data_IF_906977719955
#
_entry.id   IF_906977719955
#
_cell.length_a   1.000
_cell.length_b   1.000
_cell.length_c   1.000
_cell.angle_alpha   90.00
_cell.angle_beta   90.00
_cell.angle_gamma   90.00
#
_symmetry.space_group_name_H-M   'P 1'
#
loop_
_entity.id
_entity.type
_entity.pdbx_description
1 polymer ?
#
# COMPACT_ATOMS: atom_id res chain seq x y z
N UNK A 1 -46.99 47.83 23.50
CA UNK A 1 -48.52 48.42 23.22
C UNK A 1 -48.09 48.15 21.48
N UNK A 2 -49.25 47.98 20.58
CA UNK A 2 -50.05 46.44 20.63
C UNK A 2 -49.63 45.74 19.38
N UNK A 3 -49.85 44.33 19.52
CA UNK A 3 -50.95 43.23 19.06
C UNK A 3 -50.24 42.63 17.53
N UNK A 4 -49.98 42.13 17.22
CA UNK A 4 -49.84 41.21 16.42
C UNK A 4 -51.43 40.36 16.38
N UNK A 5 -52.10 40.74 15.28
CA UNK A 5 -53.62 39.74 15.57
C UNK A 5 -53.24 38.20 14.34
N UNK A 6 -53.59 37.29 15.00
CA UNK A 6 -53.45 36.52 14.58
C UNK A 6 -55.15 36.27 13.24
N UNK A 7 -54.78 35.35 12.68
CA UNK A 7 -55.88 34.22 11.61
C UNK A 7 -55.43 32.83 11.26
N UNK A 8 -55.63 31.67 12.01
CA UNK A 8 -55.59 30.21 11.91
C UNK A 8 -56.63 29.53 10.22
N UNK A 9 -56.13 28.25 9.87
CA UNK A 9 -57.12 27.70 9.48
C UNK A 9 -56.07 26.55 9.05
N UNK A 10 -55.40 25.66 9.14
CA UNK A 10 -56.57 24.32 9.77
C UNK A 10 -56.74 23.31 8.69
N UNK A 11 -55.80 22.12 8.74
CA UNK A 11 -56.18 20.96 7.73
C UNK A 11 -55.06 19.76 8.60
N UNK A 12 -55.93 18.88 9.29
CA UNK A 12 -55.44 17.79 10.05
C UNK A 12 -55.38 16.95 9.37
N UNK A 13 -54.41 16.09 9.27
CA UNK A 13 -54.75 14.03 9.00
C UNK A 13 -53.54 13.60 10.62
N UNK A 14 -54.63 12.64 10.59
CA UNK A 14 -53.86 11.79 12.13
C UNK A 14 -53.58 10.79 11.48
N UNK A 15 -52.99 9.69 11.96
CA UNK A 15 -52.06 7.82 11.71
C UNK A 15 -51.13 7.61 10.76
N UNK A 16 -50.29 7.22 11.34
CA UNK A 16 -50.60 5.79 12.46
C UNK A 16 -48.81 5.59 12.90
N UNK A 17 -48.99 5.25 14.34
CA UNK A 17 -47.89 5.00 15.18
C UNK A 17 -47.43 3.60 14.50
N UNK A 18 -46.57 3.32 13.81
CA UNK A 18 -45.85 1.75 13.34
C UNK A 18 -44.33 1.73 13.94
N UNK A 19 -44.74 0.74 15.69
CA UNK A 19 -43.98 0.52 16.23
C UNK A 19 -42.91 -0.57 15.53
N UNK A 20 -41.88 -0.70 15.07
CA UNK A 20 -40.79 -1.69 14.71
C UNK A 20 -39.55 -1.43 15.35
N UNK A 21 -39.63 -2.67 16.03
CA UNK A 21 -37.86 -2.73 16.75
C UNK A 21 -37.30 -3.35 15.59
N UNK A 22 -36.20 -2.87 15.19
CA UNK A 22 -35.43 -3.06 14.63
C UNK A 22 -34.16 -3.39 15.61
N UNK A 23 -33.61 -4.88 15.83
CA UNK A 23 -32.46 -5.39 16.71
C UNK A 23 -31.14 -4.68 15.53
N UNK A 24 -30.49 -4.28 16.80
CA UNK A 24 -29.45 -3.51 16.71
C UNK A 24 -27.93 -5.05 16.60
N UNK A 25 -27.71 -4.74 15.52
CA UNK A 25 -26.72 -5.96 14.51
C UNK A 25 -25.29 -5.04 15.03
N UNK A 26 -24.50 -5.94 15.93
CA UNK A 26 -23.56 -5.15 16.27
C UNK A 26 -22.20 -5.98 15.36
N UNK A 27 -22.23 -4.56 14.93
CA UNK A 27 -20.72 -4.82 13.59
C UNK A 27 -19.39 -5.17 13.73
N UNK A 28 -18.96 -5.63 14.11
CA UNK A 28 -17.95 -6.55 14.76
C UNK A 28 -16.60 -5.24 14.34
N UNK A 29 -16.37 -4.64 15.53
CA UNK A 29 -15.00 -3.57 15.57
C UNK A 29 -13.45 -4.57 14.44
N UNK A 30 -13.54 -3.89 13.65
CA UNK A 30 -12.34 -4.36 12.67
C UNK A 30 -10.86 -3.54 13.72
N UNK A 31 -10.45 -4.24 14.04
CA UNK A 31 -9.11 -3.39 14.94
C UNK A 31 -8.26 -3.47 13.49
N UNK A 32 -8.20 -2.11 12.97
CA UNK A 32 -7.22 -1.77 12.14
C UNK A 32 -6.07 -1.44 12.95
N UNK A 33 -4.86 -2.50 13.02
CA UNK A 33 -3.78 -2.10 13.40
C UNK A 33 -3.27 -1.22 12.55
N UNK A 34 -3.53 0.19 12.39
CA UNK A 34 -2.44 1.32 11.34
C UNK A 34 -0.82 0.01 11.62
N UNK A 35 -0.47 -0.18 10.40
CA UNK A 35 0.85 -0.43 10.24
C UNK A 35 1.76 0.87 9.97
N UNK A 36 1.99 0.85 11.01
CA UNK A 36 3.25 2.73 10.58
C UNK A 36 3.74 2.67 9.45
N UNK A 37 3.58 2.71 7.92
CA UNK A 37 4.46 3.19 7.01
C UNK A 37 5.69 3.83 7.12
N UNK A 38 6.25 2.47 7.36
CA UNK A 38 8.01 3.17 7.38
C UNK A 38 8.21 4.35 6.08
N UNK A 39 8.54 5.40 6.44
CA UNK A 39 8.82 6.60 4.92
C UNK A 39 9.16 5.36 4.18
N UNK A 40 8.53 5.45 2.85
CA UNK A 40 9.31 5.03 1.47
C UNK A 40 10.08 6.49 0.99
N UNK A 41 11.86 5.67 0.98
CA UNK A 41 12.16 6.09 0.12
C UNK A 41 11.83 5.97 -1.13
N UNK A 42 11.52 6.73 -2.04
CA UNK A 42 11.12 6.40 -3.38
C UNK A 42 11.93 4.96 -3.78
N UNK A 43 10.57 4.14 -4.15
CA UNK A 43 11.40 3.25 -4.36
C UNK A 43 12.36 2.53 -5.64
N UNK A 44 13.52 3.21 -5.80
CA UNK A 44 14.64 3.28 -6.92
C UNK A 44 14.09 1.40 -7.26
N UNK A 45 13.65 1.47 -8.60
CA UNK A 45 13.39 0.29 -8.78
C UNK A 45 15.10 0.20 -9.70
N UNK A 46 15.28 -1.37 -10.04
CA UNK A 46 16.75 -1.82 -10.22
C UNK A 46 17.66 -1.61 -9.66
N UNK A 47 18.93 -1.59 -9.87
CA UNK A 47 20.20 -1.28 -9.19
C UNK A 47 20.40 -0.04 -8.47
N UNK A 48 20.60 -0.43 -6.74
CA UNK A 48 21.05 0.62 -5.85
C UNK A 48 22.04 -0.03 -4.95
N UNK A 49 23.09 1.09 -4.11
CA UNK A 49 23.55 0.72 -3.07
C UNK A 49 23.33 1.79 -2.29
N UNK A 50 23.56 1.00 -1.13
CA UNK A 50 23.95 2.09 0.38
C UNK A 50 25.25 1.66 0.65
N UNK A 51 25.74 2.94 1.70
CA UNK A 51 27.09 2.86 2.14
C UNK A 51 27.52 1.44 2.29
N UNK A 52 27.15 0.57 2.61
CA UNK A 52 27.54 -0.72 2.93
C UNK A 52 27.01 -2.22 1.86
N UNK A 53 26.29 -2.37 1.37
CA UNK A 53 24.95 -3.27 0.88
C UNK A 53 24.65 -2.45 -0.48
N UNK A 54 24.59 -3.77 -1.91
CA UNK A 54 24.18 -3.65 -3.02
C UNK A 54 22.64 -4.26 -2.99
N UNK A 55 22.21 -3.80 -3.55
CA UNK A 55 20.61 -4.20 -3.74
C UNK A 55 20.09 -3.93 -5.51
N UNK A 56 19.59 -4.85 -5.91
CA UNK A 56 18.23 -5.07 -7.00
C UNK A 56 17.17 -5.08 -6.30
N UNK A 57 16.09 -3.98 -6.79
CA UNK A 57 14.76 -3.93 -6.37
C UNK A 57 13.95 -4.08 -8.03
N UNK A 58 13.03 -5.18 -7.67
CA UNK A 58 12.28 -5.46 -8.86
C UNK A 58 10.63 -5.24 -9.21
N UNK A 59 10.34 -4.15 -9.49
CA UNK A 59 9.10 -3.44 -9.47
C UNK A 59 7.82 -3.89 -10.14
N UNK A 60 8.21 -4.76 -11.09
CA UNK A 60 7.04 -5.54 -11.97
C UNK A 60 6.89 -7.08 -11.27
N UNK A 61 5.11 -7.39 -11.33
CA UNK A 61 4.84 -8.76 -10.95
C UNK A 61 5.16 -9.50 -11.59
N UNK A 62 6.74 -9.97 -12.09
CA UNK A 62 7.02 -11.01 -13.18
C UNK A 62 8.41 -11.54 -12.49
N UNK A 63 8.69 -12.58 -12.85
CA UNK A 63 9.51 -13.65 -12.51
C UNK A 63 10.66 -12.69 -13.60
N UNK A 64 12.23 -12.54 -13.15
CA UNK A 64 13.20 -12.09 -14.42
C UNK A 64 14.91 -12.96 -13.80
N UNK A 65 15.46 -12.91 -14.70
CA UNK A 65 17.15 -12.74 -14.26
C UNK A 65 17.39 -11.90 -14.53
N UNK A 66 18.54 -10.83 -13.78
CA UNK A 66 19.60 -10.27 -13.88
C UNK A 66 20.76 -10.84 -14.31
N UNK A 67 21.45 -10.18 -14.46
CA UNK A 67 23.47 -10.05 -14.67
C UNK A 67 23.70 -9.20 -13.27
N UNK A 68 24.96 -9.81 -12.59
CA UNK A 68 25.46 -9.52 -11.75
C UNK A 68 27.03 -9.22 -11.96
N UNK A 69 27.27 -7.49 -12.06
CA UNK A 69 28.66 -7.62 -12.44
C UNK A 69 29.56 -7.60 -10.36
N UNK A 70 30.81 -8.52 -10.15
CA UNK A 70 30.64 -8.40 -9.13
C UNK A 70 32.37 -8.11 -9.13
N UNK A 71 33.16 -7.22 -8.07
CA UNK A 71 34.36 -6.68 -8.11
C UNK A 71 35.24 -7.81 -7.85
N UNK A 72 35.07 -9.01 -7.19
CA UNK A 72 36.07 -9.74 -6.67
C UNK A 72 36.09 -11.24 -7.24
N UNK A 73 34.99 -11.60 -7.66
CA UNK A 73 34.49 -12.80 -8.17
C UNK A 73 34.19 -12.40 -9.55
N UNK A 74 33.53 -14.16 -10.29
CA UNK A 74 33.42 -14.21 -11.50
C UNK A 74 31.28 -13.77 -10.88
N UNK A 75 31.39 -12.68 -12.65
CA UNK A 75 30.04 -12.22 -12.82
C UNK A 75 29.16 -13.18 -13.08
N UNK A 76 27.63 -13.32 -13.12
CA UNK A 76 26.53 -14.26 -13.10
C UNK A 76 25.22 -13.62 -13.27
N UNK A 77 24.14 -14.53 -13.49
CA UNK A 77 23.14 -14.44 -13.65
C UNK A 77 22.51 -14.54 -11.75
N UNK A 78 21.69 -14.16 -11.58
CA UNK A 78 20.79 -13.95 -10.53
C UNK A 78 19.06 -14.07 -10.57
N UNK A 79 18.37 -15.01 -10.26
CA UNK A 79 17.15 -15.40 -10.32
C UNK A 79 16.74 -14.53 -9.14
N UNK A 80 15.73 -13.97 -9.86
CA UNK A 80 14.37 -12.71 -9.25
C UNK A 80 13.04 -12.95 -9.42
N UNK A 81 12.16 -13.91 -8.43
CA UNK A 81 11.10 -14.64 -8.40
C UNK A 81 9.72 -13.73 -8.48
N UNK A 82 9.97 -12.64 -7.97
CA UNK A 82 8.83 -12.01 -7.71
C UNK A 82 8.90 -10.38 -7.98
N UNK A 83 8.30 -9.58 -7.42
CA UNK A 83 8.46 -8.17 -6.69
C UNK A 83 9.11 -7.80 -5.72
N UNK A 84 10.33 -7.05 -5.43
CA UNK A 84 10.42 -6.46 -4.01
C UNK A 84 12.36 -6.24 -4.51
N UNK A 85 13.14 -6.41 -3.27
CA UNK A 85 13.96 -6.19 -3.09
C UNK A 85 15.05 -7.27 -2.81
N UNK A 86 16.32 -7.60 -3.69
CA UNK A 86 16.90 -9.06 -3.54
C UNK A 86 18.26 -8.38 -3.39
N UNK A 87 18.83 -8.94 -2.06
CA UNK A 87 20.35 -8.30 -1.85
C UNK A 87 21.27 -9.32 -2.38
N UNK A 88 21.98 -7.87 -2.82
CA UNK A 88 23.34 -8.41 -4.31
C UNK A 88 24.97 -9.18 -2.96
N UNK A 89 25.15 -8.28 -1.96
CA UNK A 89 26.14 -8.28 -1.56
C UNK A 89 26.88 -7.40 -0.82
N UNK A 90 27.96 -7.03 -0.48
CA UNK A 90 28.70 -5.93 -0.40
C UNK A 90 29.08 -4.85 -0.92
N UNK A 91 28.31 -3.32 -1.12
CA UNK A 91 28.80 -1.92 -1.80
C UNK A 91 30.02 -2.21 -2.02
N UNK A 92 31.05 -2.50 -1.60
CA UNK A 92 32.20 -2.49 -2.79
C UNK A 92 32.33 -3.95 -2.97
N UNK A 93 31.47 -5.01 -3.05
CA UNK A 93 31.62 -6.43 -3.75
C UNK A 93 30.90 -6.50 -5.59
N UNK A 94 29.82 -5.70 -5.40
CA UNK A 94 28.61 -5.31 -6.38
C UNK A 94 29.06 -4.28 -7.28
N UNK A 95 29.80 -4.10 -8.65
CA UNK A 95 29.96 -3.23 -9.31
C UNK A 95 28.69 -2.90 -10.06
N UNK A 96 28.00 -3.43 -10.37
CA UNK A 96 26.83 -3.46 -11.24
C UNK A 96 25.59 -3.87 -11.18
N UNK A 97 24.69 -3.89 -11.55
CA UNK A 97 23.16 -4.84 -11.87
C UNK A 97 22.27 -4.46 -12.92
N UNK A 98 22.02 -5.38 -13.80
CA UNK A 98 21.15 -5.33 -14.95
C UNK A 98 20.24 -6.21 -15.40
N UNK A 99 18.79 -5.83 -15.41
CA UNK A 99 17.51 -6.87 -15.92
C UNK A 99 18.29 -7.64 -17.26
N UNK A 100 18.08 -8.72 -17.04
CA UNK A 100 18.60 -10.02 -18.61
C UNK A 100 17.62 -10.16 -19.50
N UNK A 101 16.83 -11.00 -18.93
CA UNK A 101 15.81 -11.42 -19.44
C UNK A 101 14.22 -11.70 -18.28
N UNK A 102 13.52 -12.25 -18.51
CA UNK A 102 12.13 -12.84 -18.14
C UNK A 102 12.44 -14.45 -17.97
N UNK A 103 12.06 -15.35 -16.55
CA UNK A 103 11.58 -16.59 -17.04
C UNK A 103 10.77 -16.86 -18.13
#
# INVERSE_FOLDING_TARGET
MRLLKASTIAASVVAGMTLAGATAVAAPAETTTAYAAKPTSMEVCGFYKTAVTAYYNHCADSCIWIWVDYTRTTDGWKHIPNRGITDLGGAGDVNNAWYDHVC
#
